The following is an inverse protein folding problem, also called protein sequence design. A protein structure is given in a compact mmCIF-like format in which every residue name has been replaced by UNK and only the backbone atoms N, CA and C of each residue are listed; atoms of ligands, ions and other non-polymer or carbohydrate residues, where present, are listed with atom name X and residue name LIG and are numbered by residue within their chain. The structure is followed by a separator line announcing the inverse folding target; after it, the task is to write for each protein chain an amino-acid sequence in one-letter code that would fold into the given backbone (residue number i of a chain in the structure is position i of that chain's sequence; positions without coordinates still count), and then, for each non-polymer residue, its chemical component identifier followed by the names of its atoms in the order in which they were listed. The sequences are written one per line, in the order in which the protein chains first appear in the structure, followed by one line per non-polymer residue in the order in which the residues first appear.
data_IF_941177137340
#
_entry.id   IF_941177137340
#
_cell.length_a   1.000
_cell.length_b   1.000
_cell.length_c   1.000
_cell.angle_alpha   90.00
_cell.angle_beta   90.00
_cell.angle_gamma   90.00
#
_symmetry.space_group_name_H-M   'P 1'
#
loop_
_entity.id
_entity.type
_entity.pdbx_description
1 polymer ?
#
# COMPACT_ATOMS: atom_id res chain seq x y z
N UNK A 1 17.70 -55.53 19.29
CA UNK A 1 18.07 -54.60 20.73
C UNK A 1 19.27 -54.21 20.43
N UNK A 2 19.03 -52.89 20.55
CA UNK A 2 20.01 -51.82 20.97
C UNK A 2 19.69 -50.36 20.53
N UNK A 3 18.80 -49.31 21.10
CA UNK A 3 18.55 -48.38 20.98
C UNK A 3 19.42 -47.28 20.97
N UNK A 4 19.63 -46.43 19.86
CA UNK A 4 20.60 -44.81 20.12
C UNK A 4 19.42 -43.76 19.58
N UNK A 5 18.98 -43.51 20.44
CA UNK A 5 18.52 -42.17 20.49
C UNK A 5 19.71 -41.24 20.54
N UNK A 6 19.32 -39.50 18.91
CA UNK A 6 20.14 -38.64 19.04
C UNK A 6 19.13 -37.48 18.97
N UNK A 7 19.07 -37.05 20.29
CA UNK A 7 18.28 -35.43 20.46
C UNK A 7 19.49 -34.26 19.67
N UNK A 8 19.01 -33.41 18.72
CA UNK A 8 19.77 -32.39 18.30
C UNK A 8 19.10 -31.51 18.98
N UNK A 9 20.13 -30.88 19.95
CA UNK A 9 19.66 -29.12 20.82
C UNK A 9 20.50 -28.36 19.82
N UNK A 10 19.20 -27.51 19.26
CA UNK A 10 18.97 -26.07 18.58
C UNK A 10 19.93 -25.06 19.68
N UNK A 11 21.44 -24.49 18.99
CA UNK A 11 21.75 -23.75 19.69
C UNK A 11 21.41 -22.38 19.41
N UNK A 12 21.55 -21.77 19.70
CA UNK A 12 21.15 -20.49 19.76
C UNK A 12 22.45 -19.21 20.04
N UNK A 13 23.24 -18.84 18.77
CA UNK A 13 24.23 -17.89 19.00
C UNK A 13 24.03 -16.65 19.01
N UNK A 14 24.47 -16.46 20.70
CA UNK A 14 24.55 -14.94 21.45
C UNK A 14 25.54 -14.17 20.64
N UNK A 15 25.63 -13.17 20.27
CA UNK A 15 25.77 -11.45 19.50
C UNK A 15 26.78 -11.32 20.89
N UNK A 16 28.11 -10.89 20.88
CA UNK A 16 28.34 -10.16 22.36
C UNK A 16 27.85 -8.47 22.56
N UNK A 17 26.54 -8.02 23.12
CA UNK A 17 26.40 -6.87 23.53
C UNK A 17 28.18 -5.88 23.95
N UNK A 18 28.19 -5.05 23.16
CA UNK A 18 28.73 -3.73 23.59
C UNK A 18 28.40 -2.79 24.69
N UNK A 19 29.46 -2.36 26.11
CA UNK A 19 28.37 -1.42 27.07
C UNK A 19 28.83 -0.09 26.30
N UNK A 20 27.54 0.96 26.10
CA UNK A 20 27.32 1.88 25.53
C UNK A 20 27.50 2.93 26.79
N UNK A 21 28.85 3.23 27.24
CA UNK A 21 28.93 4.19 27.87
C UNK A 21 29.13 5.98 27.76
N UNK A 22 27.19 5.83 27.21
CA UNK A 22 26.69 7.53 26.93
C UNK A 22 27.06 8.59 27.95
N UNK A 23 28.27 8.80 28.39
CA UNK A 23 28.43 10.89 29.32
C UNK A 23 27.32 11.44 29.22
N UNK A 24 26.26 11.53 30.44
CA UNK A 24 24.89 12.54 30.46
C UNK A 24 26.16 14.27 30.29
N UNK A 25 25.45 14.52 29.11
CA UNK A 25 25.88 16.31 29.10
C UNK A 25 25.14 16.88 30.33
N UNK A 26 25.36 17.96 30.89
CA UNK A 26 24.19 18.65 31.57
C UNK A 26 23.15 19.72 30.83
N UNK A 27 22.07 18.97 30.78
CA UNK A 27 20.88 20.35 30.11
C UNK A 27 21.16 21.44 30.69
N UNK A 28 21.74 22.46 29.70
CA UNK A 28 21.39 24.04 29.67
C UNK A 28 19.62 24.24 29.51
N UNK A 29 18.86 24.66 30.45
CA UNK A 29 17.93 25.15 30.60
C UNK A 29 17.59 26.57 29.22
N UNK A 30 17.31 26.02 27.84
CA UNK A 30 17.21 27.72 27.24
C UNK A 30 15.28 27.58 27.10
N UNK A 31 15.50 28.89 28.20
CA UNK A 31 13.89 29.37 28.04
C UNK A 31 13.68 29.91 26.51
N UNK A 32 12.72 29.06 25.93
CA UNK A 32 11.99 30.02 24.72
C UNK A 32 10.83 29.50 24.87
N UNK A 33 10.18 29.90 25.83
CA UNK A 33 8.56 30.34 25.65
C UNK A 33 7.80 30.70 24.68
N UNK A 34 8.04 30.44 23.16
CA UNK A 34 7.30 30.81 22.23
C UNK A 34 5.89 29.82 22.65
N UNK A 35 4.90 30.75 22.67
CA UNK A 35 3.31 30.70 22.91
C UNK A 35 3.48 29.45 21.97
N UNK A 36 2.48 29.01 22.03
CA UNK A 36 2.09 27.72 21.62
C UNK A 36 0.82 28.84 20.70
N UNK A 37 0.53 29.06 19.37
CA UNK A 37 0.22 29.56 18.63
C UNK A 37 -1.42 28.83 18.81
N UNK A 38 -2.60 29.63 19.32
CA UNK A 38 -3.70 28.93 19.25
C UNK A 38 -3.81 28.11 17.72
N UNK A 39 -4.15 26.52 18.04
CA UNK A 39 -4.68 25.79 17.68
C UNK A 39 -6.12 25.72 16.99
N UNK A 40 -6.64 27.34 16.72
CA UNK A 40 -8.14 27.26 16.04
C UNK A 40 -8.71 26.27 14.86
N UNK A 41 -9.24 25.61 14.71
CA UNK A 41 -9.67 24.60 13.69
C UNK A 41 -9.66 25.13 12.47
N UNK A 42 -8.57 24.90 11.27
CA UNK A 42 -8.84 25.69 9.91
C UNK A 42 -10.50 25.47 9.43
N UNK A 43 -10.58 26.75 8.72
CA UNK A 43 -12.00 26.93 8.24
C UNK A 43 -12.25 26.11 6.64
N UNK A 44 -13.23 25.81 6.26
CA UNK A 44 -13.41 25.19 4.82
C UNK A 44 -12.64 25.81 4.19
N UNK A 45 -12.99 27.19 4.32
CA UNK A 45 -12.33 27.92 2.82
C UNK A 45 -11.10 28.17 3.09
N UNK A 46 -10.50 28.01 4.24
CA UNK A 46 -9.07 27.93 4.46
C UNK A 46 -8.20 26.29 4.16
N UNK A 47 -9.13 25.95 4.03
CA UNK A 47 -8.36 24.12 3.65
C UNK A 47 -8.24 24.33 2.53
N UNK A 48 -9.19 24.70 1.68
CA UNK A 48 -9.50 24.27 0.45
C UNK A 48 -8.28 24.93 -0.27
N UNK A 49 -8.20 26.28 0.18
CA UNK A 49 -6.68 27.50 -0.57
C UNK A 49 -6.00 26.69 0.02
N UNK A 50 -5.58 26.03 1.37
CA UNK A 50 -4.30 25.32 1.37
C UNK A 50 -4.16 24.23 0.65
N UNK A 51 -5.16 23.09 0.00
CA UNK A 51 -4.79 21.83 -0.93
C UNK A 51 -4.59 22.40 -2.38
N UNK A 52 -5.22 23.83 -2.89
CA UNK A 52 -5.02 24.07 -3.87
C UNK A 52 -3.51 24.45 -4.34
N UNK A 53 -3.22 25.13 -3.07
CA UNK A 53 -1.68 25.58 -2.92
C UNK A 53 -0.77 24.18 -3.21
N UNK A 54 -0.90 23.56 -1.99
CA UNK A 54 -0.09 21.92 -2.14
C UNK A 54 -0.12 21.31 -3.45
N UNK A 55 -1.20 21.53 -4.08
CA UNK A 55 -1.59 20.86 -5.76
C UNK A 55 -0.66 21.77 -6.61
N UNK A 56 -0.85 23.06 -6.78
CA UNK A 56 0.15 23.47 -7.61
C UNK A 56 1.88 23.32 -6.87
N UNK A 57 2.08 23.62 -5.89
CA UNK A 57 3.58 22.68 -5.12
C UNK A 57 3.91 21.42 -5.77
N UNK A 58 3.05 20.42 -5.95
CA UNK A 58 3.35 19.12 -6.27
C UNK A 58 3.61 19.11 -7.96
N UNK A 59 2.94 19.77 -8.36
CA UNK A 59 3.05 20.18 -10.50
C UNK A 59 4.34 21.10 -10.59
N UNK A 60 4.43 21.74 -9.65
CA UNK A 60 5.69 22.55 -9.68
C UNK A 60 7.53 21.70 -10.07
N UNK A 61 6.97 20.61 -8.90
CA UNK A 61 7.70 19.65 -8.05
C UNK A 61 8.85 20.59 -6.96
N UNK A 62 7.81 21.90 -6.47
CA UNK A 62 8.36 22.04 -5.46
C UNK A 62 9.32 21.65 -4.43
N UNK A 63 10.32 21.90 -3.68
CA UNK A 63 10.70 21.23 -2.53
C UNK A 63 9.72 21.61 -1.58
N UNK A 64 10.38 20.91 -0.83
CA UNK A 64 9.05 20.30 0.80
C UNK A 64 10.03 21.67 1.69
N UNK A 65 8.72 22.33 1.99
CA UNK A 65 8.79 23.70 3.25
C UNK A 65 9.56 23.02 4.80
N UNK A 66 9.73 23.90 5.27
CA UNK A 66 10.26 23.10 6.74
C UNK A 66 8.53 23.26 7.26
N UNK A 67 7.58 23.62 7.10
CA UNK A 67 6.31 23.12 7.73
C UNK A 67 5.60 21.45 7.63
N UNK A 68 6.15 21.57 5.70
CA UNK A 68 5.83 20.23 5.31
C UNK A 68 6.71 18.50 5.74
N UNK A 69 8.11 19.17 5.87
CA UNK A 69 8.73 18.45 6.24
C UNK A 69 8.70 18.16 8.25
N UNK A 70 8.22 19.50 8.51
CA UNK A 70 7.83 18.73 10.27
C UNK A 70 6.63 18.27 10.33
N UNK A 71 5.89 18.33 9.57
CA UNK A 71 4.22 18.12 9.35
C UNK A 71 4.63 16.23 8.82
N UNK A 72 4.95 15.79 8.54
CA UNK A 72 5.42 14.28 8.17
C UNK A 72 6.11 13.61 9.09
N UNK A 73 7.42 14.45 10.46
CA UNK A 73 7.77 14.07 11.49
C UNK A 73 6.84 14.01 12.56
N UNK A 74 6.02 14.76 12.88
CA UNK A 74 4.98 14.86 13.64
C UNK A 74 4.02 13.73 14.03
N UNK A 75 3.44 13.75 12.17
CA UNK A 75 2.72 12.50 11.93
C UNK A 75 3.51 11.44 12.56
N UNK A 76 4.53 10.82 12.07
CA UNK A 76 5.36 9.32 11.96
C UNK A 76 5.28 9.67 14.15
N UNK A 77 5.68 10.75 14.72
CA UNK A 77 5.98 10.87 15.92
C UNK A 77 4.39 10.19 16.46
N UNK A 78 3.18 11.24 16.28
CA UNK A 78 2.05 10.64 16.59
C UNK A 78 2.01 9.14 16.63
N UNK A 79 1.93 8.73 15.74
CA UNK A 79 1.96 7.47 15.62
C UNK A 79 2.94 6.13 16.30
N UNK A 80 3.74 6.75 16.84
CA UNK A 80 5.02 5.99 18.46
C UNK A 80 6.17 6.13 17.36
N UNK A 81 6.67 7.14 16.32
CA UNK A 81 8.04 6.87 16.46
C UNK A 81 9.21 8.32 17.59
N UNK A 82 10.07 7.34 17.61
CA UNK A 82 11.36 8.58 18.07
C UNK A 82 11.21 9.65 17.37
N UNK A 83 11.25 10.61 18.45
CA UNK A 83 11.58 12.16 18.09
C UNK A 83 13.02 12.67 17.77
N UNK A 84 13.81 11.83 18.47
CA UNK A 84 15.14 11.37 17.88
C UNK A 84 15.68 11.41 16.78
N UNK A 85 14.55 11.00 15.62
CA UNK A 85 14.90 10.71 14.42
C UNK A 85 14.39 11.60 12.91
N UNK A 86 13.99 12.59 14.01
CA UNK A 86 12.93 13.44 12.99
C UNK A 86 14.34 14.76 12.20
N UNK A 87 15.26 14.68 12.79
CA UNK A 87 16.30 15.67 12.07
C UNK A 87 16.53 14.85 10.63
N UNK A 88 17.08 13.69 10.83
CA UNK A 88 17.48 12.58 9.53
C UNK A 88 16.34 12.53 9.02
N UNK A 89 14.94 12.41 9.51
CA UNK A 89 13.99 12.59 8.51
C UNK A 89 13.91 13.14 7.55
N UNK A 90 13.75 14.71 7.93
CA UNK A 90 14.03 15.95 7.37
C UNK A 90 14.71 16.03 6.37
N UNK A 91 16.21 15.68 6.68
CA UNK A 91 17.03 15.77 5.73
C UNK A 91 16.93 14.99 5.03
N UNK A 92 16.77 13.79 5.14
CA UNK A 92 16.04 12.86 3.96
C UNK A 92 15.20 13.03 2.91
N UNK A 93 14.23 13.63 3.90
CA UNK A 93 12.82 13.91 2.34
C UNK A 93 13.53 15.51 2.34
N UNK A 94 13.65 16.55 2.75
CA UNK A 94 14.01 17.55 1.43
C UNK A 94 14.92 17.51 0.74
N UNK A 95 15.59 16.57 0.47
CA UNK A 95 16.81 16.18 -0.72
C UNK A 95 15.92 15.27 -1.84
N UNK A 96 14.96 14.93 -1.83
CA UNK A 96 14.14 13.74 -2.43
C UNK A 96 12.57 13.72 -2.49
N UNK A 97 11.51 14.31 -1.66
CA UNK A 97 10.23 14.53 -1.86
C UNK A 97 9.56 15.29 -2.87
N UNK A 98 10.27 15.67 -3.15
CA UNK A 98 9.98 16.96 -4.58
C UNK A 98 10.42 16.11 -5.56
N UNK A 99 11.01 14.97 -6.11
CA UNK A 99 11.28 14.27 -6.83
C UNK A 99 10.36 13.37 -7.75
N UNK A 100 10.44 13.25 -8.97
CA UNK A 100 9.53 12.52 -9.76
C UNK A 100 9.52 10.77 -9.42
N UNK A 101 8.45 10.52 -8.38
CA UNK A 101 8.09 8.97 -8.13
C UNK A 101 8.57 8.07 -8.86
N UNK A 102 8.79 8.70 -10.41
CA UNK A 102 8.86 7.15 -11.63
C UNK A 102 10.88 7.33 -11.76
N UNK A 103 11.16 8.37 -11.34
CA UNK A 103 12.84 7.62 -11.50
C UNK A 103 13.14 6.71 -10.54
N UNK A 104 12.34 5.39 -10.56
CA UNK A 104 12.90 4.17 -9.19
C UNK A 104 14.24 4.00 -9.23
N UNK A 105 15.12 4.09 -9.95
CA UNK A 105 16.52 3.85 -9.39
C UNK A 105 16.76 5.32 -8.32
N UNK A 106 16.10 6.62 -8.14
CA UNK A 106 16.37 7.53 -7.20
C UNK A 106 15.48 7.44 -6.07
N UNK A 107 14.22 6.89 -6.12
CA UNK A 107 12.79 6.01 -5.40
C UNK A 107 13.87 5.20 -4.35
N UNK A 108 14.27 4.06 -4.92
CA UNK A 108 15.22 2.98 -4.30
C UNK A 108 16.50 3.50 -3.46
N UNK A 109 17.06 4.13 -4.30
CA UNK A 109 18.29 4.85 -3.20
C UNK A 109 18.47 5.75 -2.00
N UNK A 110 16.93 6.58 -2.29
CA UNK A 110 16.67 7.25 -1.43
C UNK A 110 15.56 6.24 -0.50
N UNK A 111 15.17 5.56 -0.56
CA UNK A 111 14.37 4.17 0.07
C UNK A 111 15.35 3.43 1.09
N UNK A 112 16.62 3.33 0.99
CA UNK A 112 17.73 3.09 1.62
C UNK A 112 18.25 4.16 2.37
N UNK A 113 18.17 5.53 2.10
CA UNK A 113 18.12 6.51 2.86
C UNK A 113 17.71 6.76 4.19
N UNK A 114 16.36 6.47 3.69
CA UNK A 114 15.20 6.14 4.82
C UNK A 114 15.10 5.23 5.47
N UNK A 115 15.80 4.09 5.37
CA UNK A 115 15.98 2.78 6.05
C UNK A 115 16.75 3.38 7.06
N UNK A 116 17.66 3.72 7.05
CA UNK A 116 18.90 4.39 7.67
C UNK A 116 18.18 4.88 9.11
N UNK A 117 17.41 5.77 8.72
CA UNK A 117 16.68 7.08 9.82
C UNK A 117 15.43 6.25 10.54
N UNK A 118 14.83 5.03 9.68
CA UNK A 118 13.96 4.44 10.43
C UNK A 118 14.44 2.75 10.91
N UNK A 119 13.64 2.58 12.23
CA UNK A 119 14.06 1.42 12.59
C UNK A 119 13.61 0.04 11.72
N UNK A 120 14.67 -0.61 12.01
CA UNK A 120 13.62 -2.40 11.08
C UNK A 120 12.39 -2.27 11.08
N UNK A 121 11.46 -2.90 10.04
CA UNK A 121 10.56 -3.43 10.08
C UNK A 121 9.90 -4.24 11.00
N UNK A 122 11.01 -5.30 11.37
CA UNK A 122 10.61 -6.27 12.73
C UNK A 122 10.91 -5.32 13.78
N UNK A 123 10.94 -4.08 14.03
CA UNK A 123 11.22 -3.21 15.40
C UNK A 123 9.78 -2.84 15.76
N UNK A 124 9.75 -2.88 17.11
CA UNK A 124 8.26 -2.72 17.55
C UNK A 124 7.69 -1.33 17.13
N UNK A 125 8.71 0.00 17.20
CA UNK A 125 8.86 1.29 17.21
C UNK A 125 8.16 1.51 15.42
N UNK A 126 8.63 1.00 14.41
CA UNK A 126 8.30 0.73 13.11
C UNK A 126 6.80 0.31 13.13
N UNK A 127 6.65 -1.01 14.09
CA UNK A 127 5.48 -1.66 13.93
C UNK A 127 4.14 -0.63 14.30
N UNK A 128 4.17 0.16 15.41
CA UNK A 128 3.55 1.12 15.55
C UNK A 128 2.96 2.61 14.42
N UNK A 129 4.43 3.06 14.44
CA UNK A 129 4.45 3.95 13.26
C UNK A 129 3.61 3.40 11.99
N UNK A 130 3.55 2.49 11.71
CA UNK A 130 3.03 2.40 10.27
C UNK A 130 2.12 0.61 10.29
N UNK A 131 1.82 1.03 11.70
CA UNK A 131 0.43 0.08 12.02
C UNK A 131 -0.55 -0.39 11.20
N UNK A 132 -1.30 0.66 10.31
CA UNK A 132 -2.31 0.37 9.45
C UNK A 132 -1.76 0.18 7.94
N UNK A 133 -0.28 -0.01 7.78
CA UNK A 133 0.20 -0.41 6.53
C UNK A 133 0.75 -1.52 6.33
N UNK A 134 1.03 -2.34 7.73
CA UNK A 134 1.15 -3.49 8.19
C UNK A 134 0.24 -4.12 8.49
N UNK A 135 -0.74 -4.35 8.91
CA UNK A 135 -1.57 -4.66 9.47
C UNK A 135 -2.67 -4.88 8.35
N UNK A 136 -3.09 -3.61 8.01
CA UNK A 136 -3.71 -3.68 6.30
C UNK A 136 -3.49 -4.32 5.58
N UNK A 137 -2.10 -4.07 5.36
CA UNK A 137 -1.12 -5.21 4.37
C UNK A 137 -0.81 -6.36 4.66
N UNK A 138 -1.42 -7.12 5.57
CA UNK A 138 -1.16 -8.66 5.68
C UNK A 138 0.48 -8.91 6.07
N UNK A 139 1.30 -8.10 6.79
CA UNK A 139 2.58 -8.24 6.73
C UNK A 139 3.18 -9.74 7.55
N UNK A 140 2.71 -9.97 9.00
CA UNK A 140 2.81 -10.34 9.70
C UNK A 140 2.60 -12.09 9.41
N UNK A 141 1.13 -12.71 8.67
CA UNK A 141 0.85 -13.38 7.75
C UNK A 141 1.89 -13.37 6.83
N UNK A 142 2.25 -12.90 6.16
CA UNK A 142 3.17 -13.11 4.55
C UNK A 142 4.40 -13.48 5.35
N UNK A 143 4.92 -12.97 6.06
CA UNK A 143 6.03 -13.18 6.86
C UNK A 143 6.13 -14.76 7.27
N UNK A 144 5.41 -15.16 8.36
CA UNK A 144 4.95 -16.41 8.58
C UNK A 144 5.54 -17.84 7.42
N UNK A 145 4.43 -17.37 6.61
CA UNK A 145 4.24 -17.94 5.51
C UNK A 145 5.93 -18.25 4.17
N UNK A 146 6.52 -16.92 4.53
CA UNK A 146 7.38 -16.84 3.84
C UNK A 146 8.45 -17.93 4.66
N UNK A 147 8.67 -17.95 5.70
CA UNK A 147 9.64 -18.50 6.23
C UNK A 147 9.38 -19.95 6.56
N UNK A 148 7.66 -20.42 5.85
CA UNK A 148 7.37 -21.35 5.95
C UNK A 148 7.67 -22.47 4.58
N UNK A 149 7.99 -21.30 3.93
CA UNK A 149 8.62 -22.19 2.11
C UNK A 149 10.29 -21.74 2.02
N UNK A 150 11.25 -21.84 2.93
CA UNK A 150 12.61 -22.03 2.80
C UNK A 150 13.33 -23.20 2.28
N UNK A 151 12.99 -23.65 0.86
CA UNK A 151 13.10 -24.48 -0.09
C UNK A 151 13.68 -23.81 -1.27
N UNK A 152 15.69 -23.95 -1.46
CA UNK A 152 16.07 -22.91 -2.55
C UNK A 152 15.55 -23.28 -3.82
N UNK A 153 15.15 -24.36 -3.98
CA UNK A 153 14.62 -24.61 -5.49
C UNK A 153 13.72 -23.91 -5.98
N UNK A 154 13.91 -23.56 -7.36
CA UNK A 154 13.09 -23.09 -8.57
C UNK A 154 11.80 -23.13 -8.47
N UNK A 155 11.46 -24.51 -7.68
CA UNK A 155 9.90 -24.43 -7.53
C UNK A 155 9.30 -23.72 -6.34
N UNK A 156 10.09 -23.25 -5.50
CA UNK A 156 9.60 -22.37 -4.42
C UNK A 156 9.80 -20.62 -4.34
N UNK A 157 10.32 -20.41 -5.48
CA UNK A 157 10.29 -18.61 -5.61
C UNK A 157 8.72 -17.96 -5.57
N UNK A 158 8.73 -16.52 -4.95
CA UNK A 158 8.06 -16.00 -4.02
C UNK A 158 7.64 -15.15 -5.51
N UNK A 159 6.31 -15.24 -5.30
CA UNK A 159 5.32 -14.42 -6.33
C UNK A 159 5.45 -12.77 -6.14
N UNK A 160 5.54 -11.79 -7.09
CA UNK A 160 5.16 -10.58 -6.97
C UNK A 160 4.12 -10.05 -8.11
N UNK A 161 2.97 -9.96 -7.61
CA UNK A 161 1.58 -9.70 -8.22
C UNK A 161 1.23 -8.10 -8.43
N UNK A 162 1.26 -7.83 -9.62
CA UNK A 162 0.46 -6.62 -9.77
C UNK A 162 -1.17 -6.75 -10.29
N UNK A 163 -1.79 -6.29 -9.52
CA UNK A 163 -3.42 -6.26 -9.03
C UNK A 163 -3.59 -4.79 -9.82
N UNK A 164 -4.48 -4.90 -10.89
CA UNK A 164 -4.95 -3.91 -12.02
C UNK A 164 -6.46 -3.81 -12.09
N UNK A 165 -7.36 -3.04 -12.21
CA UNK A 165 -8.36 -2.52 -12.54
C UNK A 165 -9.16 -1.70 -11.08
N UNK A 166 -10.39 -1.00 -11.94
CA UNK A 166 -10.94 0.36 -11.33
C UNK A 166 -11.33 0.30 -9.73
N UNK A 167 -11.32 1.45 -8.74
CA UNK A 167 -11.84 1.64 -7.74
C UNK A 167 -13.14 1.21 -7.36
N UNK A 168 -13.75 0.61 -6.57
CA UNK A 168 -15.04 0.21 -6.16
C UNK A 168 -15.27 -1.77 -6.71
N UNK A 169 -14.41 -1.80 -7.59
CA UNK A 169 -14.70 -3.12 -8.27
C UNK A 169 -14.38 -4.34 -6.72
N UNK A 170 -13.98 -4.42 -5.85
CA UNK A 170 -13.60 -4.74 -4.47
C UNK A 170 -12.49 -6.20 -4.90
N UNK A 171 -11.68 -5.30 -5.99
CA UNK A 171 -10.11 -6.28 -5.56
C UNK A 171 -9.34 -7.05 -4.34
N UNK A 172 -9.24 -5.94 -3.40
CA UNK A 172 -8.82 -6.51 -2.09
C UNK A 172 -9.93 -7.51 -1.56
N UNK A 173 -11.40 -7.42 -1.60
CA UNK A 173 -12.31 -8.36 -0.80
C UNK A 173 -12.30 -9.39 -2.00
N UNK A 174 -12.44 -9.59 -3.22
CA UNK A 174 -12.03 -11.18 -3.63
C UNK A 174 -10.84 -11.58 -3.42
N UNK A 175 -9.69 -10.72 -3.47
CA UNK A 175 -8.29 -11.43 -3.69
C UNK A 175 -8.14 -11.96 -2.09
N UNK A 176 -8.95 -12.11 -0.62
CA UNK A 176 -8.97 -12.35 0.53
C UNK A 176 -9.69 -13.77 0.68
N UNK A 177 -10.95 -13.89 -0.04
CA UNK A 177 -11.46 -15.06 -0.66
C UNK A 177 -11.25 -16.35 -0.33
N UNK A 178 -11.66 -17.20 0.71
CA UNK A 178 -10.84 -18.53 0.73
C UNK A 178 -11.26 -19.13 -0.65
N UNK A 179 -11.83 -19.54 -1.49
CA UNK A 179 -11.68 -19.84 -3.08
C UNK A 179 -11.05 -18.99 -3.89
N UNK A 180 -10.43 -17.57 -3.59
CA UNK A 180 -9.98 -17.04 -5.28
C UNK A 180 -8.56 -17.42 -4.96
N UNK A 181 -7.91 -18.77 -5.10
CA UNK A 181 -6.73 -19.39 -5.20
C UNK A 181 -7.11 -20.37 -6.45
N UNK A 182 -8.60 -21.13 -5.88
CA UNK A 182 -9.11 -21.84 -7.04
C UNK A 182 -9.60 -20.78 -8.23
N UNK A 183 -10.33 -19.82 -8.08
CA UNK A 183 -10.66 -19.03 -9.12
C UNK A 183 -9.20 -18.18 -10.22
N UNK A 184 -8.54 -17.85 -9.19
CA UNK A 184 -6.93 -17.66 -10.08
C UNK A 184 -6.36 -18.90 -10.97
N UNK A 185 -6.21 -20.64 -10.30
CA UNK A 185 -6.27 -21.59 -11.18
C UNK A 185 -6.91 -21.58 -12.08
N UNK A 186 -7.85 -21.10 -12.35
CA UNK A 186 -8.63 -21.02 -13.41
C UNK A 186 -7.95 -20.11 -14.76
N UNK A 187 -7.77 -18.64 -14.25
CA UNK A 187 -7.93 -17.46 -14.94
C UNK A 187 -6.20 -17.62 -15.89
N UNK A 188 -5.26 -18.30 -14.84
CA UNK A 188 -3.88 -17.89 -15.07
C UNK A 188 -3.51 -18.64 -16.52
N UNK A 189 -2.89 -17.69 -17.12
CA UNK A 189 -2.05 -18.12 -18.39
C UNK A 189 -0.70 -18.01 -18.57
N UNK A 190 0.27 -18.98 -18.57
CA UNK A 190 1.57 -18.97 -18.35
C UNK A 190 2.52 -17.75 -19.71
N UNK A 191 3.72 -17.28 -19.62
CA UNK A 191 4.11 -16.68 -20.84
C UNK A 191 4.17 -17.22 -22.40
N UNK A 192 3.94 -18.42 -22.14
CA UNK A 192 4.09 -19.31 -23.48
C UNK A 192 2.50 -19.27 -24.08
N UNK A 193 1.70 -18.89 -23.22
CA UNK A 193 0.23 -18.50 -24.03
C UNK A 193 -0.60 -20.17 -23.09
N UNK A 194 0.06 -21.11 -22.27
CA UNK A 194 -0.33 -22.05 -21.95
C UNK A 194 -1.24 -21.80 -20.80
N UNK A 195 -2.72 -22.54 -20.69
CA UNK A 195 -3.55 -22.51 -19.56
C UNK A 195 -2.87 -23.28 -18.19
N UNK A 196 -3.59 -22.28 -16.82
CA UNK A 196 -3.31 -23.42 -15.95
C UNK A 196 -1.66 -23.05 -14.97
N UNK A 197 -2.20 -23.39 -13.71
CA UNK A 197 -1.05 -22.82 -12.76
C UNK A 197 0.57 -23.64 -12.99
N UNK A 198 1.28 -23.02 -12.45
CA UNK A 198 2.61 -24.11 -12.47
C UNK A 198 2.45 -25.13 -11.36
N UNK A 199 2.23 -26.26 -11.68
CA UNK A 199 2.55 -27.87 -11.34
C UNK A 199 3.03 -27.52 -9.34
N UNK A 200 2.60 -27.54 -8.75
CA UNK A 200 3.15 -28.04 -7.41
C UNK A 200 3.67 -26.66 -6.76
N UNK A 201 3.09 -25.28 -7.13
CA UNK A 201 2.71 -23.99 -6.66
C UNK A 201 1.89 -23.34 -5.76
N UNK A 202 1.67 -23.51 -4.36
CA UNK A 202 0.61 -22.41 -3.87
C UNK A 202 0.89 -20.80 -4.62
N UNK A 203 -0.73 -20.49 -4.79
CA UNK A 203 -0.76 -19.26 -5.87
C UNK A 203 -0.86 -18.11 -4.84
N UNK A 204 -0.89 -17.01 -4.81
CA UNK A 204 -0.62 -15.86 -4.04
C UNK A 204 -1.96 -15.65 -3.85
N UNK A 205 -2.51 -15.40 -2.91
CA UNK A 205 -3.64 -14.74 -1.87
C UNK A 205 -3.49 -14.03 -1.14
N UNK A 206 -4.78 -12.91 -0.82
CA UNK A 206 -4.80 -12.12 0.05
C UNK A 206 -4.32 -12.60 1.43
N UNK A 207 -4.36 -14.21 1.40
CA UNK A 207 -4.38 -14.51 2.86
C UNK A 207 -2.12 -14.98 3.50
N UNK A 208 -1.70 -14.94 2.16
CA UNK A 208 -0.35 -15.59 2.35
C UNK A 208 0.78 -14.13 1.56
N UNK A 209 0.60 -13.22 1.11
CA UNK A 209 0.97 -12.40 0.71
C UNK A 209 0.84 -11.14 1.57
N UNK A 210 1.75 -10.37 1.32
CA UNK A 210 2.07 -9.16 1.99
C UNK A 210 1.41 -8.24 0.81
N UNK A 211 0.32 -7.23 0.92
CA UNK A 211 -0.21 -6.05 0.04
C UNK A 211 0.65 -4.71 0.71
N UNK A 212 1.30 -4.27 -0.23
CA UNK A 212 2.00 -3.03 -0.70
C UNK A 212 0.50 -1.90 -0.96
N UNK A 213 -0.15 -1.16 -0.08
CA UNK A 213 -1.14 -0.45 0.03
C UNK A 213 -0.51 1.01 -0.10
N UNK A 214 -0.33 1.70 -0.99
CA UNK A 214 0.51 2.74 -1.35
C UNK A 214 -0.59 4.05 -0.62
N UNK A 215 -2.14 4.19 -0.22
CA UNK A 215 -2.96 4.61 0.28
C UNK A 215 -2.45 4.30 1.90
N UNK A 216 -2.72 3.90 2.34
CA UNK A 216 -2.50 3.75 3.70
C UNK A 216 -0.49 4.26 4.10
N UNK A 217 0.21 3.95 3.54
CA UNK A 217 1.64 4.65 3.23
C UNK A 217 0.82 6.48 3.51
N UNK A 218 0.38 6.94 2.74
CA UNK A 218 0.32 8.11 2.37
C UNK A 218 -0.74 8.82 3.61
N UNK A 219 -1.50 7.93 3.82
CA UNK A 219 -2.44 8.06 5.13
C UNK A 219 -1.64 8.45 6.35
N UNK A 220 -0.61 7.46 6.56
CA UNK A 220 -0.24 7.52 7.58
C UNK A 220 1.78 8.51 7.76
N UNK A 221 1.98 8.94 6.30
CA UNK A 221 2.98 10.10 6.32
C UNK A 221 2.37 11.33 6.17
N UNK A 222 1.07 11.66 5.83
CA UNK A 222 0.48 12.65 5.57
C UNK A 222 -0.57 13.48 6.65
N UNK A 223 -0.67 12.32 7.89
CA UNK A 223 -1.94 12.46 8.91
C UNK A 223 -2.20 13.70 9.18
N UNK A 224 -1.11 14.70 9.70
CA UNK A 224 -1.62 15.98 9.23
C UNK A 224 -2.56 16.95 8.55
N UNK A 225 -2.24 16.48 7.04
CA UNK A 225 -2.85 16.82 6.11
C UNK A 225 -4.27 16.68 6.27
N UNK A 226 -4.38 15.10 6.54
CA UNK A 226 -5.31 14.25 6.40
C UNK A 226 -6.55 14.96 7.85
N UNK A 227 -6.15 15.86 8.72
CA UNK A 227 -6.78 16.46 9.87
C UNK A 227 -7.55 17.17 9.06
N UNK A 228 -7.07 18.15 8.30
CA UNK A 228 -7.09 19.20 7.78
C UNK A 228 -8.15 19.08 6.52
N UNK A 229 -7.87 18.04 6.21
CA UNK A 229 -9.23 17.44 4.66
C UNK A 229 -9.87 17.00 5.29
N UNK A 230 -10.19 16.57 6.60
CA UNK A 230 -11.44 16.42 7.29
C UNK A 230 -12.91 17.23 7.64
N UNK A 231 -12.12 18.61 7.47
CA UNK A 231 -12.96 19.77 7.73
C UNK A 231 -13.50 20.21 6.89
N UNK A 232 -13.22 19.91 5.43
CA UNK A 232 -14.16 19.82 4.12
C UNK A 232 -15.08 18.88 4.18
N UNK A 233 -16.64 19.41 3.82
CA UNK A 233 -17.97 18.78 4.10
C UNK A 233 -18.61 18.87 2.74
N UNK A 234 -18.09 19.71 1.06
CA UNK A 234 -18.11 19.23 -0.19
C UNK A 234 -17.69 18.50 -0.48
N UNK A 235 -17.92 17.53 -1.28
CA UNK A 235 -17.62 15.69 -1.40
C UNK A 235 -16.96 16.43 -2.23
N UNK A 236 -16.96 17.00 -3.70
CA UNK A 236 -16.14 17.43 -4.90
C UNK A 236 -14.72 18.10 -4.13
N UNK A 237 -14.54 19.03 -3.39
CA UNK A 237 -13.19 19.68 -2.88
C UNK A 237 -12.62 19.03 -1.96
N UNK A 238 -13.34 18.41 -1.15
CA UNK A 238 -13.06 17.13 -0.49
C UNK A 238 -12.24 15.94 -1.43
N UNK A 239 -12.28 15.52 -2.55
CA UNK A 239 -12.30 14.83 -3.45
C UNK A 239 -10.60 15.20 -4.06
N UNK A 240 -11.02 16.21 -4.33
CA UNK A 240 -9.87 17.43 -4.92
C UNK A 240 -8.67 17.65 -4.18
N UNK A 241 -9.04 18.04 -2.55
CA UNK A 241 -8.21 18.35 -1.80
C UNK A 241 -6.61 16.84 -0.88
N UNK A 242 -7.86 15.96 -1.24
CA UNK A 242 -7.04 14.57 -1.18
C UNK A 242 -6.55 14.38 -2.33
N UNK A 243 -6.43 14.54 -3.31
CA UNK A 243 -5.66 14.26 -4.73
C UNK A 243 -4.55 15.09 -4.21
N UNK A 244 -4.38 15.88 -3.84
CA UNK A 244 -3.21 17.14 -4.07
C UNK A 244 -2.62 16.38 -2.48
N UNK A 245 -3.11 15.93 -1.64
CA UNK A 245 -2.17 15.37 -0.73
C UNK A 245 -1.46 14.18 -1.38
N UNK A 246 -2.43 13.07 -2.25
CA UNK A 246 -2.03 12.27 -2.81
C UNK A 246 -0.62 12.12 -3.63
N UNK A 247 -1.09 13.73 -4.57
CA UNK A 247 0.47 14.11 -5.61
C UNK A 247 1.73 14.49 -4.62
N UNK A 248 1.41 15.30 -3.48
CA UNK A 248 2.41 16.12 -3.11
C UNK A 248 3.14 14.94 -2.45
N UNK A 249 2.52 13.95 -1.24
CA UNK A 249 3.45 13.13 -0.66
C UNK A 249 3.61 11.72 -1.49
N UNK A 250 3.03 11.58 -2.86
CA UNK A 250 3.50 10.67 -3.78
C UNK A 250 5.17 10.10 -2.82
N UNK A 251 5.76 10.71 -3.77
CA UNK A 251 7.52 10.11 -3.30
C UNK A 251 7.65 9.94 -1.89
N UNK A 252 7.78 10.73 -0.77
CA UNK A 252 7.95 10.62 -0.03
C UNK A 252 7.15 8.64 0.57
N UNK A 253 5.89 8.78 -0.12
CA UNK A 253 5.00 7.79 0.07
C UNK A 253 5.48 6.17 -0.80
N UNK A 254 6.10 6.54 -1.42
CA UNK A 254 6.98 5.55 -2.57
C UNK A 254 8.46 5.22 -2.21
N UNK A 255 9.01 6.24 -1.64
CA UNK A 255 10.22 5.56 -0.67
C UNK A 255 10.11 4.56 0.36
N UNK A 256 8.88 4.83 1.07
CA UNK A 256 8.25 4.25 2.37
C UNK A 256 8.18 2.58 1.73
N UNK A 257 7.47 2.66 0.09
CA UNK A 257 6.90 1.71 -0.09
C UNK A 257 7.56 0.43 -1.30
N UNK A 258 9.14 1.57 -1.45
CA UNK A 258 10.07 0.66 -1.67
C UNK A 258 10.82 -0.08 -0.98
N UNK A 259 11.09 0.92 0.45
CA UNK A 259 11.77 -0.20 1.57
C UNK A 259 11.03 -1.24 2.11
N UNK A 260 9.79 -1.74 2.00
CA UNK A 260 8.54 -2.03 2.70
C UNK A 260 8.90 -3.32 1.64
N UNK A 261 8.96 -3.18 0.16
CA UNK A 261 8.95 -4.13 -1.15
C UNK A 261 10.36 -5.01 -0.79
N UNK A 262 11.69 -4.18 -0.68
CA UNK A 262 12.91 -4.84 -0.45
C UNK A 262 13.02 -5.79 0.85
N UNK A 263 12.48 -4.98 1.92
CA UNK A 263 12.15 -5.70 3.31
C UNK A 263 11.43 -6.76 2.75
N UNK A 264 10.28 -7.29 2.15
CA UNK A 264 9.26 -8.47 1.45
C UNK A 264 10.41 -9.14 0.56
N UNK A 265 11.62 -8.77 -0.44
CA UNK A 265 11.95 -9.55 -0.90
C UNK A 265 12.90 -10.01 -0.48
N UNK A 266 13.52 -9.21 0.91
CA UNK A 266 14.79 -9.33 1.57
C UNK A 266 14.51 -11.24 2.92
N UNK A 267 12.93 -11.11 2.97
CA UNK A 267 12.28 -12.52 3.15
C UNK A 267 11.56 -13.35 2.53
N UNK A 268 11.88 -12.99 1.59
CA UNK A 268 11.19 -13.93 0.12
C UNK A 268 9.66 -13.86 0.43
N UNK A 269 8.89 -12.98 0.38
CA UNK A 269 7.69 -13.08 0.86
C UNK A 269 6.38 -12.72 -0.70
N UNK A 270 5.64 -13.44 -0.80
CA UNK A 270 4.97 -13.37 -2.18
C UNK A 270 4.18 -11.10 -1.62
N UNK A 271 4.13 -10.57 -2.77
CA UNK A 271 3.86 -9.34 -2.66
C UNK A 271 2.82 -8.90 -3.41
N UNK A 272 1.57 -8.64 -3.32
CA UNK A 272 0.84 -7.62 -3.91
C UNK A 272 1.19 -6.39 -4.21
N UNK A 273 0.92 -5.80 -5.35
CA UNK A 273 0.61 -4.34 -5.56
C UNK A 273 -0.13 -3.48 -6.73
N UNK A 274 -1.18 -3.08 -5.78
CA UNK A 274 -2.24 -2.63 -6.12
C UNK A 274 -1.88 -1.33 -7.36
N UNK A 275 -2.56 -1.36 -8.57
CA UNK A 275 -2.73 0.40 -9.88
C UNK A 275 -4.17 0.38 -9.97
N UNK A 276 -4.40 1.44 -10.92
CA UNK A 276 -5.10 1.54 -11.36
C UNK A 276 -5.27 0.48 -13.15
N UNK A 277 -4.36 0.53 -13.24
CA UNK A 277 -4.09 -0.66 -14.75
C UNK A 277 -3.41 0.62 -15.64
N UNK A 278 -3.67 1.79 -15.39
CA UNK A 278 -3.38 2.83 -16.91
C UNK A 278 -2.36 3.08 -17.51
N UNK A 279 -1.02 2.35 -16.96
CA UNK A 279 0.13 2.91 -17.61
C UNK A 279 0.89 1.59 -17.48
N UNK A 280 1.20 1.11 -18.32
CA UNK A 280 2.59 0.08 -18.98
C UNK A 280 3.48 0.37 -17.72
N UNK A 281 3.91 1.37 -17.31
CA UNK A 281 5.26 1.72 -16.76
C UNK A 281 4.82 1.09 -14.98
N UNK A 282 3.86 0.65 -14.40
CA UNK A 282 3.38 -0.09 -13.79
C UNK A 282 4.05 -1.60 -13.57
N UNK A 283 4.50 -2.32 -14.78
CA UNK A 283 5.19 -3.47 -14.91
C UNK A 283 6.44 -3.21 -15.12
N UNK A 284 7.13 -2.50 -15.74
CA UNK A 284 8.44 -1.87 -15.47
C UNK A 284 8.66 -1.43 -14.40
N UNK A 285 7.83 -0.90 -12.89
CA UNK A 285 8.31 -0.77 -11.42
C UNK A 285 8.40 -2.07 -10.98
N UNK A 286 7.48 -2.98 -11.21
CA UNK A 286 7.78 -4.38 -10.60
C UNK A 286 9.16 -4.78 -10.98
N UNK A 287 9.49 -4.68 -12.55
CA UNK A 287 10.82 -5.49 -13.23
C UNK A 287 12.07 -4.90 -12.03
N UNK A 288 11.78 -3.54 -11.75
CA UNK A 288 13.03 -2.66 -11.57
C UNK A 288 13.25 -3.20 -10.23
N UNK A 289 12.02 -3.52 -9.14
CA UNK A 289 12.71 -3.91 -7.71
C UNK A 289 12.57 -5.83 -7.35
N UNK A 290 11.97 -6.42 -8.63
CA UNK A 290 12.07 -7.87 -8.40
C UNK A 290 12.28 -8.06 -9.85
N UNK A 291 13.69 -8.86 -9.89
CA UNK A 291 14.63 -10.45 -11.20
C UNK A 291 14.03 -11.46 -10.96
N UNK A 292 14.01 -11.93 -12.98
CA UNK A 292 13.04 -12.96 -12.97
C UNK A 292 13.96 -14.38 -12.38
N UNK A 293 14.87 -14.14 -11.81
CA UNK A 293 15.79 -15.17 -11.13
C UNK A 293 14.99 -15.19 -9.70
N UNK A 294 14.66 -14.23 -9.11
CA UNK A 294 14.41 -14.35 -7.32
C UNK A 294 12.57 -14.64 -7.30
N UNK A 295 12.15 -14.17 -8.56
CA UNK A 295 10.50 -13.78 -8.15
C UNK A 295 10.11 -14.50 -9.32
N UNK A 296 8.49 -14.96 -9.08
CA UNK A 296 7.76 -15.27 -10.66
C UNK A 296 6.59 -13.56 -10.30
N UNK A 297 6.13 -13.54 -11.74
CA UNK A 297 5.90 -12.10 -11.66
C UNK A 297 4.14 -12.66 -12.25
N UNK A 298 3.27 -12.18 -12.04
CA UNK A 298 1.88 -12.33 -12.47
C UNK A 298 1.30 -11.01 -11.86
N UNK A 299 0.34 -10.74 -13.34
CA UNK A 299 -0.52 -9.64 -13.45
C UNK A 299 -2.01 -10.28 -13.21
N UNK A 300 -2.99 -9.58 -12.27
CA UNK A 300 -4.06 -10.19 -12.10
C UNK A 300 -4.73 -8.82 -13.11
N UNK A 301 -6.11 -8.54 -13.64
CA UNK A 301 -6.98 -7.92 -14.40
C UNK A 301 -7.90 -7.79 -13.99
N UNK A 302 -8.82 -7.13 -12.84
CA UNK A 302 -9.98 -7.28 -12.65
C UNK A 302 -11.51 -6.34 -13.42
N UNK A 303 -12.08 -6.53 -13.87
CA UNK A 303 -12.87 -5.78 -14.73
C UNK A 303 -14.12 -6.05 -14.32
N UNK A 304 -15.41 -4.75 -13.96
CA UNK A 304 -16.78 -4.85 -13.87
C UNK A 304 -17.47 -5.14 -14.82
N UNK A 305 -18.60 -5.32 -14.76
CA UNK A 305 -19.45 -5.74 -15.99
C UNK A 305 -20.58 -4.43 -16.20
N UNK A 306 -20.55 -3.80 -14.87
CA UNK A 306 -21.62 -2.48 -14.87
C UNK A 306 -20.97 -1.20 -13.97
N UNK A 307 -20.08 -0.87 -14.32
CA UNK A 307 -19.47 0.57 -13.43
C UNK A 307 -20.01 1.45 -12.85
N UNK A 308 -21.75 1.17 -12.61
CA UNK A 308 -22.39 2.09 -11.79
C UNK A 308 -22.43 1.16 -10.18
N UNK A 309 -21.78 0.17 -10.12
CA UNK A 309 -21.73 -0.07 -9.00
C UNK A 309 -20.50 0.06 -8.35
N UNK A 310 -19.28 0.08 -9.44
CA UNK A 310 -18.47 0.92 -8.66
C UNK A 310 -17.98 2.07 -8.43
N UNK A 311 -19.19 3.40 -9.00
CA UNK A 311 -19.58 4.49 -8.78
C UNK A 311 -19.92 4.38 -7.43
N UNK A 312 -20.67 3.76 -7.09
CA UNK A 312 -21.97 3.80 -5.86
C UNK A 312 -20.98 3.62 -4.64
N UNK A 313 -20.14 2.68 -5.14
CA UNK A 313 -19.21 1.87 -3.92
C UNK A 313 -18.14 2.91 -3.67
N UNK A 314 -17.70 3.98 -4.48
CA UNK A 314 -16.65 4.93 -4.47
C UNK A 314 -17.30 5.89 -3.55
N UNK A 315 -18.23 6.20 -4.20
CA UNK A 315 -19.29 7.35 -3.42
C UNK A 315 -19.43 7.01 -1.87
N UNK A 316 -19.75 5.93 -1.58
CA UNK A 316 -20.49 5.31 -0.65
C UNK A 316 -19.23 5.31 0.75
N UNK A 317 -18.33 4.97 0.41
CA UNK A 317 -16.95 4.92 0.57
C UNK A 317 -16.45 5.73 1.13
N UNK A 318 -16.77 7.20 0.34
CA UNK A 318 -15.93 8.94 0.46
C UNK A 318 -16.58 9.40 1.15
N UNK A 319 -17.77 9.76 1.48
CA UNK A 319 -18.55 10.04 2.55
C UNK A 319 -18.84 9.36 3.74
N UNK A 320 -18.36 7.56 3.59
CA UNK A 320 -17.95 7.11 5.12
C UNK A 320 -16.63 7.13 5.87
N UNK A 321 -16.01 7.49 5.05
CA UNK A 321 -15.08 7.79 5.36
C UNK A 321 -14.28 9.60 5.59
N UNK A 322 -15.38 10.58 5.25
CA UNK A 322 -15.48 11.48 5.20
C UNK A 322 -16.23 11.98 7.07
N UNK A 323 -17.16 11.22 7.14
CA UNK A 323 -17.86 10.62 8.01
C UNK A 323 -16.44 10.59 9.59
N UNK A 324 -15.86 9.29 9.65
CA UNK A 324 -15.37 8.90 10.34
C UNK A 324 -14.14 9.48 9.99
N UNK A 325 -13.64 10.08 9.22
CA UNK A 325 -12.25 11.52 9.25
C UNK A 325 -12.66 12.45 10.51
N UNK A 326 -13.65 13.10 10.47
CA UNK A 326 -14.33 14.12 11.46
C UNK A 326 -14.25 13.31 12.95
N UNK A 327 -15.06 12.62 13.28
CA UNK A 327 -14.96 11.47 14.37
C UNK A 327 -13.48 11.18 15.14
N UNK A 328 -12.94 11.30 13.99
CA UNK A 328 -11.19 10.69 14.33
C UNK A 328 -10.58 12.01 14.61
N UNK A 329 -10.91 13.13 14.23
CA UNK A 329 -10.01 14.10 14.76
C UNK A 329 -10.64 14.92 15.62
N UNK A 330 -11.82 14.82 15.93
CA UNK A 330 -12.33 15.11 17.20
C UNK A 330 -11.89 14.05 18.77
N UNK A 331 -11.93 13.20 18.16
CA UNK A 331 -11.20 12.07 19.38
C UNK A 331 -9.52 12.32 19.55
N UNK A 332 -8.81 13.07 18.75
CA UNK A 332 -7.74 13.32 18.93
C UNK A 332 -6.43 11.72 18.55
N UNK A 333 -7.44 11.06 17.94
CA UNK A 333 -6.42 9.60 18.04
C UNK A 333 -5.84 10.07 16.44
N UNK A 334 -4.61 9.87 16.46
CA UNK A 334 -3.73 9.77 15.40
C UNK A 334 -3.96 8.38 14.79
N UNK A 335 -4.23 7.58 15.28
CA UNK A 335 -4.89 5.95 14.61
C UNK A 335 -5.68 6.24 13.58
N UNK A 336 -6.54 6.23 14.85
CA UNK A 336 -8.11 6.95 14.08
C UNK A 336 -8.18 7.58 12.62
N UNK A 337 -7.37 8.27 12.82
CA UNK A 337 -7.29 9.83 11.28
C UNK A 337 -6.95 8.70 10.25
N UNK A 338 -5.89 7.70 10.47
CA UNK A 338 -4.73 7.30 9.24
C UNK A 338 -6.05 6.04 9.05
N UNK A 339 -6.69 5.28 9.94
CA UNK A 339 -7.91 4.33 9.33
C UNK A 339 -8.82 4.60 8.74
N UNK A 340 -9.40 6.39 9.33
CA UNK A 340 -10.43 6.77 8.19
C UNK A 340 -10.32 7.12 7.03
N UNK A 341 -9.25 6.70 6.74
CA UNK A 341 -8.75 6.67 5.00
C UNK A 341 -9.22 5.65 4.54
N UNK A 342 -10.25 5.36 3.41
CA UNK A 342 -10.55 3.96 3.05
C UNK A 342 -9.87 4.02 1.52
N UNK A 343 -9.52 4.93 0.97
CA UNK A 343 -8.58 4.12 -0.26
C UNK A 343 -7.98 6.05 -1.04
N UNK A 344 -7.40 5.52 -2.10
CA UNK A 344 -7.26 6.73 -3.10
C UNK A 344 -8.10 8.10 -3.22
N UNK A 345 -7.22 9.08 -3.71
CA UNK A 345 -8.03 10.54 -3.80
C UNK A 345 -9.16 10.56 -5.54
N UNK A 346 -9.25 9.72 -5.75
CA UNK A 346 -10.46 9.43 -6.97
C UNK A 346 -11.70 9.16 -6.34
N UNK A 347 -12.50 10.26 -7.12
CA UNK A 347 -14.20 10.05 -7.00
C UNK A 347 -14.55 9.12 -8.24
N UNK A 348 -16.10 9.12 -8.15
CA UNK A 348 -16.94 8.18 -9.26
C UNK A 348 -16.90 8.68 -11.05
N UNK A 349 -16.52 10.21 -10.99
CA UNK A 349 -16.63 11.04 -12.15
C UNK A 349 -15.22 10.25 -13.36
N UNK A 350 -14.45 9.91 -12.80
CA UNK A 350 -13.22 10.06 -13.37
C UNK A 350 -13.30 7.69 -13.43
N UNK A 351 -14.07 7.11 -12.93
CA UNK A 351 -13.53 5.54 -13.45
C UNK A 351 -13.97 5.48 -14.80
N UNK A 352 -15.03 5.57 -15.51
CA UNK A 352 -15.10 5.24 -16.66
C UNK A 352 -14.21 6.02 -17.66
N UNK A 353 -13.22 7.05 -17.84
CA UNK A 353 -11.99 7.00 -18.12
C UNK A 353 -10.97 6.27 -17.72
N UNK A 354 -10.37 5.65 -16.40
CA UNK A 354 -9.62 4.47 -15.84
C UNK A 354 -10.22 3.53 -16.49
N UNK A 355 -11.51 2.86 -16.11
CA UNK A 355 -11.79 1.48 -16.97
C UNK A 355 -11.47 1.39 -18.43
N UNK A 356 -11.46 2.54 -19.42
CA UNK A 356 -11.00 2.69 -20.72
C UNK A 356 -9.19 2.75 -20.96
N UNK A 357 -9.03 3.91 -20.37
CA UNK A 357 -7.29 2.89 -19.82
C UNK A 357 -6.84 2.22 -19.67
N UNK A 358 -7.27 1.38 -18.48
CA UNK A 358 -7.11 0.45 -18.14
C UNK A 358 -7.15 -1.36 -18.73
N UNK A 359 -8.40 -0.99 -19.58
CA UNK A 359 -8.70 -2.41 -20.77
C UNK A 359 -7.89 -2.04 -22.05
N UNK A 360 -6.87 -1.02 -22.10
CA UNK A 360 -6.24 -0.45 -23.73
C UNK A 360 -4.76 -0.97 -23.02
N UNK A 361 -4.42 -0.44 -21.86
CA UNK A 361 -3.04 -1.05 -21.37
C UNK A 361 -3.29 -2.43 -21.08
N UNK A 362 -4.05 -3.46 -21.09
CA UNK A 362 -4.05 -4.39 -21.10
C UNK A 362 -4.18 -5.58 -22.33
N UNK A 363 -5.07 -4.83 -23.10
CA UNK A 363 -5.13 -5.20 -24.49
C UNK A 363 -3.24 -5.17 -25.34
N UNK A 364 -2.56 -3.95 -24.98
CA UNK A 364 -1.36 -4.00 -25.26
C UNK A 364 -0.46 -4.80 -25.00
N UNK A 365 -0.66 -5.21 -23.94
CA UNK A 365 0.23 -6.72 -23.33
C UNK A 365 -0.50 -7.47 -23.51
N UNK A 366 -1.51 -8.02 -23.86
CA UNK A 366 -1.56 -9.22 -24.38
C UNK A 366 -1.53 -9.32 -26.24
N UNK A 367 -1.56 -7.66 -26.88
CA UNK A 367 -1.21 -8.29 -27.93
C UNK A 367 0.34 -7.88 -28.22
N UNK A 368 1.54 -7.99 -27.47
CA UNK A 368 2.81 -7.68 -27.17
C UNK A 368 2.62 -6.30 -27.76
N UNK A 369 1.78 -5.30 -28.08
CA UNK A 369 2.39 -3.62 -28.36
C UNK A 369 2.59 -3.10 -27.31
N UNK A 370 3.42 -3.21 -26.51
CA UNK A 370 4.20 -2.96 -25.66
C UNK A 370 5.72 -3.19 -25.24
N UNK A 371 6.17 -3.18 -26.53
CA UNK A 371 7.76 -3.54 -26.69
C UNK A 371 8.07 -4.67 -25.35
N UNK A 372 7.58 -5.68 -25.41
CA UNK A 372 7.91 -6.88 -24.84
C UNK A 372 7.98 -6.59 -23.12
N UNK A 373 7.26 -5.83 -23.02
CA UNK A 373 6.53 -5.08 -21.07
C UNK A 373 5.70 -6.39 -21.14
N UNK A 374 5.99 -7.28 -20.11
CA UNK A 374 5.28 -8.17 -19.28
C UNK A 374 5.10 -9.20 -20.35
N UNK A 375 6.03 -9.60 -21.06
CA UNK A 375 5.89 -10.80 -21.90
C UNK A 375 6.23 -11.83 -21.22
N UNK A 376 7.42 -12.22 -19.80
CA UNK A 376 8.23 -13.08 -19.16
C UNK A 376 6.33 -13.51 -18.21
N UNK A 377 5.80 -12.55 -18.32
CA UNK A 377 4.69 -12.96 -16.71
C UNK A 377 3.91 -13.82 -16.90
N UNK A 378 3.42 -14.29 -16.07
CA UNK A 378 1.81 -14.73 -15.73
C UNK A 378 1.03 -13.82 -15.99
N UNK A 379 0.01 -13.93 -16.69
CA UNK A 379 -1.68 -13.30 -16.45
C UNK A 379 -2.70 -14.02 -16.23
N UNK A 380 -3.31 -13.11 -15.56
CA UNK A 380 -4.84 -13.44 -15.04
C UNK A 380 -5.96 -12.60 -15.66
N UNK A 381 -7.28 -13.01 -16.18
CA UNK A 381 -8.04 -11.99 -16.27
C UNK A 381 -9.71 -12.50 -15.45
N UNK A 382 -9.97 -11.77 -15.10
CA UNK A 382 -11.23 -11.69 -14.02
C UNK A 382 -12.18 -10.95 -14.45
N UNK A 383 -13.54 -11.15 -14.31
CA UNK A 383 -14.98 -10.16 -14.68
C UNK A 383 -15.52 -10.25 -12.90
N UNK A 384 -15.88 -9.54 -13.23
CA UNK A 384 -17.08 -9.12 -11.86
C UNK A 384 -18.44 -8.86 -12.33
N UNK A 385 -19.05 -9.69 -11.76
CA UNK A 385 -20.66 -9.42 -11.85
C UNK A 385 -21.56 -8.56 -10.94
N UNK A 386 -21.77 -7.26 -10.57
CA UNK A 386 -22.22 -6.93 -9.51
C UNK A 386 -23.46 -7.39 -9.55
N UNK A 387 -24.30 -7.07 -8.42
CA UNK A 387 -25.57 -7.41 -8.23
C UNK A 387 -26.26 -6.19 -6.51
N UNK A 388 -26.76 -5.67 -7.04
CA UNK A 388 -28.06 -5.23 -6.28
C UNK A 388 -28.57 -5.58 -4.94
N UNK A 389 -29.02 -6.67 -5.03
CA UNK A 389 -29.52 -7.62 -3.64
C UNK A 389 -29.42 -8.64 -3.69
N UNK A 390 -28.32 -9.07 -4.09
CA UNK A 390 -27.60 -10.78 -3.85
C UNK A 390 -25.98 -9.88 -3.79
N UNK A 391 -25.29 -11.22 -3.82
CA UNK A 391 -23.73 -11.19 -3.42
C UNK A 391 -23.24 -10.56 -5.09
N UNK A 392 -22.33 -10.48 -5.03
CA UNK A 392 -21.73 -10.14 -6.26
C UNK A 392 -20.86 -11.77 -6.32
N UNK A 393 -20.28 -11.38 -8.12
CA UNK A 393 -19.74 -12.86 -8.24
C UNK A 393 -18.19 -12.64 -9.18
N UNK A 394 -17.56 -13.33 -9.05
CA UNK A 394 -16.16 -13.08 -9.78
C UNK A 394 -15.95 -14.77 -10.80
N UNK A 395 -15.77 -14.30 -12.09
CA UNK A 395 -15.21 -15.74 -12.86
C UNK A 395 -13.86 -15.23 -13.20
N UNK A 396 -13.35 -16.43 -13.79
CA UNK A 396 -12.14 -16.09 -14.78
C UNK A 396 -12.70 -15.70 -15.82
N UNK A 397 -12.05 -14.92 -16.55
CA UNK A 397 -12.11 -14.41 -17.71
C UNK A 397 -11.86 -15.55 -19.23
N UNK A 398 -12.67 -16.46 -18.66
CA UNK A 398 -12.48 -17.45 -20.03
C UNK A 398 -13.92 -18.27 -19.95
N UNK A 399 -13.85 -19.43 -21.00
CA UNK A 399 -14.90 -20.16 -21.58
C UNK A 399 -15.37 -21.14 -19.93
N UNK A 400 -16.43 -21.46 -19.75
CA UNK A 400 -16.88 -22.40 -18.57
C UNK A 400 -16.54 -22.10 -17.30
N UNK A 401 -15.79 -20.70 -17.04
CA UNK A 401 -15.36 -20.41 -15.56
C UNK A 401 -16.45 -20.88 -14.81
N UNK A 402 -15.80 -21.10 -13.31
CA UNK A 402 -16.47 -20.57 -12.09
C UNK A 402 -16.82 -19.49 -11.71
N UNK A 403 -18.19 -19.33 -11.69
CA UNK A 403 -18.78 -17.87 -10.61
C UNK A 403 -18.90 -18.05 -9.22
N UNK A 404 -17.55 -17.42 -8.81
CA UNK A 404 -17.52 -17.24 -6.96
C UNK A 404 -18.37 -16.20 -6.65
N UNK A 405 -19.25 -16.84 -5.65
CA UNK A 405 -20.12 -15.11 -4.74
C UNK A 405 -19.11 -14.81 -3.68
N UNK A 406 -19.23 -13.59 -3.70
CA UNK A 406 -18.72 -12.82 -2.75
C UNK A 406 -19.78 -11.85 -2.33
N UNK A 407 -19.99 -11.20 -0.87
CA UNK A 407 -20.43 -10.33 -0.35
C UNK A 407 -19.70 -9.06 -0.39
N UNK A 408 -19.11 -7.90 -1.12
CA UNK A 408 -18.74 -6.59 -0.77
C UNK A 408 -19.02 -6.30 0.65
N UNK A 409 -18.08 -6.53 1.83
CA UNK A 409 -18.25 -6.46 3.01
C UNK A 409 -19.21 -5.56 3.20
N UNK A 410 -20.33 -4.86 3.75
CA UNK A 410 -20.75 -4.00 4.43
C UNK A 410 -19.89 -3.92 5.56
N UNK A 411 -18.78 -3.30 5.50
CA UNK A 411 -17.65 -3.42 7.00
C UNK A 411 -19.03 -2.56 8.23
N UNK A 412 -19.63 -3.96 8.98
CA UNK A 412 -20.18 -3.46 10.57
C UNK A 412 -18.84 -3.02 10.75
N UNK A 413 -19.23 -2.49 11.90
CA UNK A 413 -18.36 -1.71 13.55
C UNK A 413 -17.88 -3.26 13.83
N UNK A 414 -17.00 -3.67 13.28
CA UNK A 414 -16.54 -5.12 14.28
C UNK A 414 -16.56 -4.77 15.54
N UNK A 415 -17.09 -5.51 16.69
CA UNK A 415 -17.40 -4.65 18.10
C UNK A 415 -15.91 -5.22 18.35
N UNK A 416 -15.24 -6.41 17.67
CA UNK A 416 -13.88 -7.03 18.22
C UNK A 416 -12.23 -6.75 17.31
N UNK A 417 -12.63 -5.08 16.54
CA UNK A 417 -11.78 -4.43 16.22
C UNK A 417 -10.69 -5.25 15.10
N UNK A 418 -11.73 -6.42 14.16
CA UNK A 418 -10.75 -6.67 13.03
C UNK A 418 -10.74 -6.41 11.65
N UNK A 419 -10.23 -5.38 11.18
CA UNK A 419 -10.54 -4.16 10.26
C UNK A 419 -10.04 -5.12 8.70
N UNK A 420 -10.43 -5.83 8.14
CA UNK A 420 -9.99 -5.61 6.63
C UNK A 420 -10.63 -5.25 5.48
#
# INVERSE_FOLDING_TARGET
MRLVLGCVALAAALAPTRPNCRRRRPVMATDDDTAIEDNAPMTEAEAIKHFATMQQAADDRAFFTDGELASVTTALERLGLDHDRSAGLKEVLGRSAHLDYKRWHMTRATATSLANELPPVSDIEFANAFKRVLEGGNWAPASIYAAAKQSKNDRDRPWVVLVTGLNGVRKTTAIYEPWFEAALAEAIVGPDGSRGAPKRVQLPTGSNSFFRQLDFVVATVALTQFEKLYAIKDVSEYAKAKAAIFARYRTTSEMVGALLVEEASRINANVLVETSGRDVGMFSYIDHFFDDDSYRKLALNFEIDDIAFAEASVDRRMAGEMERGREAVESGDAGRVVDANQGGPYGSAVLAGVQAASRETWRRILDDEADGVGASWYKAAFRITPRADEPWTLAADCDDATAFEFTPLRRRADPEGRNF
#
